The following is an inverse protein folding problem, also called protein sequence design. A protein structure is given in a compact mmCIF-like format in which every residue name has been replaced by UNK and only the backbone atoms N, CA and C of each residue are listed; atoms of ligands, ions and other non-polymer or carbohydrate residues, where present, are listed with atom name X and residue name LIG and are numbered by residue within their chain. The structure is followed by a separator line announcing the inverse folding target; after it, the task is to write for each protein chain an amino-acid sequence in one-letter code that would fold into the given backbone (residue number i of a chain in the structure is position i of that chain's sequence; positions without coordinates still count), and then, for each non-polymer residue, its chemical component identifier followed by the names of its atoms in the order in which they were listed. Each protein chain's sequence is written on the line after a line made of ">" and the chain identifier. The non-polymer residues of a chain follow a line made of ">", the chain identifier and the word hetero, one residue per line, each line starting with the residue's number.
data_IF_999649306531
#
_entry.id   IF_999649306531
#
_cell.length_a   1.000
_cell.length_b   1.000
_cell.length_c   1.000
_cell.angle_alpha   90.00
_cell.angle_beta   90.00
_cell.angle_gamma   90.00
#
_symmetry.space_group_name_H-M   'P 1'
#
loop_
_entity.id
_entity.type
_entity.pdbx_description
1 polymer ?
#
# COMPACT_ATOMS: atom_id res chain seq x y z
N UNK A 1 12.09 54.66 25.35
CA UNK A 1 11.68 55.05 24.27
C UNK A 1 11.38 54.31 23.26
N UNK A 2 9.90 53.94 22.87
CA UNK A 2 9.61 52.88 21.90
C UNK A 2 10.17 51.98 21.17
N UNK A 3 9.91 50.60 21.78
CA UNK A 3 9.91 49.50 20.53
C UNK A 3 8.89 49.62 19.56
N UNK A 4 9.81 49.17 18.21
CA UNK A 4 9.18 49.19 17.06
C UNK A 4 8.18 48.20 17.44
N UNK A 5 6.66 48.33 16.66
CA UNK A 5 5.63 47.16 16.52
C UNK A 5 5.61 47.78 14.88
N UNK A 6 5.58 45.83 14.49
CA UNK A 6 5.37 46.26 13.18
C UNK A 6 4.34 44.75 12.63
N UNK A 7 3.08 44.91 12.68
CA UNK A 7 1.95 44.16 12.52
C UNK A 7 2.16 42.81 11.79
N UNK A 8 2.03 41.39 12.05
CA UNK A 8 2.07 40.13 10.72
C UNK A 8 1.00 40.67 9.77
N UNK A 9 2.08 40.75 8.51
CA UNK A 9 1.25 40.60 7.35
C UNK A 9 -0.19 39.24 7.58
N UNK A 10 -0.73 39.50 7.64
CA UNK A 10 -2.37 38.62 7.41
C UNK A 10 -2.25 38.31 5.87
N UNK A 11 -2.13 36.98 5.88
CA UNK A 11 -2.11 36.14 4.49
C UNK A 11 -3.70 36.40 3.85
N UNK A 12 -3.85 36.98 2.86
CA UNK A 12 -4.72 36.53 1.68
C UNK A 12 -4.39 35.38 1.24
N UNK A 13 -4.28 34.46 1.08
CA UNK A 13 -3.99 33.59 -0.79
C UNK A 13 -5.69 33.62 -1.51
N UNK A 14 -5.31 34.24 -2.79
CA UNK A 14 -6.30 34.56 -3.54
C UNK A 14 -7.23 32.99 -3.71
N UNK A 15 -8.30 33.15 -4.19
CA UNK A 15 -9.23 32.20 -4.42
C UNK A 15 -8.63 30.73 -5.33
N UNK A 16 -7.61 31.58 -6.27
CA UNK A 16 -6.89 30.57 -7.29
C UNK A 16 -5.79 28.96 -6.52
N UNK A 17 -5.22 30.02 -5.55
CA UNK A 17 -4.29 29.28 -4.79
C UNK A 17 -4.97 27.85 -4.43
N UNK A 18 -5.77 27.99 -3.80
CA UNK A 18 -7.11 26.77 -3.11
C UNK A 18 -6.85 25.66 -3.76
N UNK A 19 -7.62 25.92 -5.22
CA UNK A 19 -7.72 24.77 -6.57
C UNK A 19 -6.57 24.19 -6.65
N UNK A 20 -4.81 25.05 -6.72
CA UNK A 20 -3.73 24.60 -7.21
C UNK A 20 -3.38 23.49 -5.83
N UNK A 21 -3.22 23.83 -4.42
CA UNK A 21 -3.44 23.42 -3.72
C UNK A 21 -4.41 21.89 -3.31
N UNK A 22 -5.54 21.87 -3.75
CA UNK A 22 -6.45 20.97 -3.60
C UNK A 22 -6.27 20.16 -5.10
N UNK A 23 -5.86 20.34 -5.89
CA UNK A 23 -5.06 19.38 -7.00
C UNK A 23 -3.90 18.55 -6.61
N UNK A 24 -2.89 19.34 -5.84
CA UNK A 24 -1.53 18.72 -5.48
C UNK A 24 -2.34 17.55 -4.08
N UNK A 25 -2.72 18.04 -3.85
CA UNK A 25 -3.56 16.84 -2.95
C UNK A 25 -4.16 15.90 -3.20
N UNK A 26 -4.96 15.92 -4.17
CA UNK A 26 -5.69 14.81 -5.01
C UNK A 26 -4.62 13.92 -5.62
N UNK A 27 -3.54 14.98 -6.36
CA UNK A 27 -2.87 13.86 -6.84
C UNK A 27 -1.67 13.18 -5.75
N UNK A 28 -1.13 14.03 -4.80
CA UNK A 28 -0.34 12.95 -4.24
C UNK A 28 -1.29 12.09 -3.13
N UNK A 29 -2.17 11.89 -2.90
CA UNK A 29 -3.19 10.94 -2.41
C UNK A 29 -3.24 10.28 -3.15
N UNK A 30 -3.73 10.11 -4.53
CA UNK A 30 -3.88 9.02 -5.60
C UNK A 30 -2.17 8.43 -5.80
N UNK A 31 -1.23 9.05 -5.51
CA UNK A 31 0.31 8.59 -5.78
C UNK A 31 0.69 7.98 -4.34
N UNK A 32 0.22 8.45 -3.38
CA UNK A 32 0.34 7.51 -2.05
C UNK A 32 -0.47 6.42 -1.95
N UNK A 33 -1.44 6.01 -2.55
CA UNK A 33 -2.50 5.43 -2.74
C UNK A 33 -1.99 3.91 -3.90
N UNK A 34 -1.70 4.47 -5.00
CA UNK A 34 -1.42 3.38 -5.64
C UNK A 34 0.03 3.17 -5.80
N UNK A 35 0.94 3.30 -4.74
CA UNK A 35 2.19 2.57 -4.87
C UNK A 35 1.96 1.27 -3.37
N UNK A 36 0.74 1.32 -2.96
CA UNK A 36 0.22 0.46 -2.12
C UNK A 36 0.13 -1.10 -2.69
N UNK A 37 -0.40 -0.62 -3.77
CA UNK A 37 -0.89 -1.77 -5.18
C UNK A 37 0.15 -2.65 -5.54
N UNK A 38 1.27 -2.14 -5.94
CA UNK A 38 2.34 -2.58 -6.44
C UNK A 38 3.13 -3.69 -5.54
N UNK A 39 3.10 -3.59 -4.28
CA UNK A 39 3.99 -4.14 -3.51
C UNK A 39 3.33 -6.11 -3.17
N UNK A 40 4.83 -6.84 -3.72
CA UNK A 40 4.66 -7.81 -3.08
C UNK A 40 3.91 -8.67 -2.09
N UNK A 41 2.77 -9.26 -1.94
CA UNK A 41 2.16 -9.42 -1.00
C UNK A 41 2.93 -11.00 0.03
N UNK A 42 3.31 -10.42 1.60
CA UNK A 42 3.71 -11.17 2.40
C UNK A 42 2.86 -11.44 3.28
N UNK A 43 3.51 -12.37 4.23
CA UNK A 43 2.76 -12.36 5.88
C UNK A 43 2.39 -11.81 6.97
N UNK A 44 3.16 -9.94 6.40
CA UNK A 44 2.83 -9.09 7.33
C UNK A 44 1.45 -8.73 6.84
N UNK A 45 1.11 -8.57 5.95
CA UNK A 45 -0.25 -8.25 5.29
C UNK A 45 -1.71 -9.28 5.93
N UNK A 46 -1.33 -10.28 6.22
CA UNK A 46 -2.31 -11.19 7.35
C UNK A 46 -2.36 -11.30 8.32
N UNK A 47 -3.53 -11.10 9.17
CA UNK A 47 -3.93 -11.44 10.06
C UNK A 47 -3.98 -12.74 10.50
N UNK A 48 -2.98 -12.79 11.73
CA UNK A 48 -3.33 -14.56 12.44
C UNK A 48 -4.21 -15.42 13.11
N UNK A 49 -4.87 -14.05 13.81
CA UNK A 49 -6.40 -14.49 14.23
C UNK A 49 -5.61 -15.39 15.42
N UNK A 50 -5.81 -16.50 15.86
CA UNK A 50 -5.20 -17.57 16.62
C UNK A 50 -4.28 -18.53 16.45
N UNK A 51 -4.04 -18.58 15.23
CA UNK A 51 -2.12 -19.31 14.94
C UNK A 51 -1.43 -18.57 15.49
N UNK A 52 0.12 -19.62 15.61
CA UNK A 52 1.31 -19.44 15.87
C UNK A 52 1.79 -18.68 14.99
N UNK A 53 2.10 -17.64 15.12
CA UNK A 53 3.59 -17.13 14.32
C UNK A 53 4.68 -17.54 13.51
N UNK A 54 4.65 -18.64 14.25
CA UNK A 54 5.65 -19.86 13.54
C UNK A 54 4.41 -20.29 12.43
N UNK A 55 3.17 -20.91 12.83
CA UNK A 55 2.15 -21.53 11.40
C UNK A 55 2.23 -20.47 10.42
N UNK A 56 1.92 -19.13 10.78
CA UNK A 56 1.58 -18.38 10.17
C UNK A 56 2.99 -18.28 8.58
N UNK A 57 4.39 -17.96 9.31
CA UNK A 57 5.15 -17.81 8.32
C UNK A 57 5.24 -18.87 7.97
N UNK A 58 5.58 -20.33 8.05
CA UNK A 58 5.79 -21.63 7.23
C UNK A 58 4.44 -21.60 6.11
N UNK A 59 3.38 -21.49 6.46
CA UNK A 59 2.21 -21.08 5.89
C UNK A 59 2.22 -20.36 4.56
N UNK A 60 2.84 -19.19 5.00
CA UNK A 60 2.97 -17.70 3.97
C UNK A 60 4.06 -18.03 3.43
N UNK A 61 5.71 -18.83 3.27
CA UNK A 61 6.43 -19.27 2.75
C UNK A 61 5.87 -20.19 1.94
N UNK A 62 5.50 -21.36 2.38
CA UNK A 62 4.79 -21.99 1.49
C UNK A 62 3.67 -21.84 0.07
N UNK A 63 2.82 -20.77 0.47
CA UNK A 63 1.71 -19.94 -0.30
C UNK A 63 2.78 -18.49 -1.12
N UNK A 64 4.13 -18.38 -0.97
CA UNK A 64 5.20 -17.46 -1.22
C UNK A 64 5.33 -18.09 -2.61
N UNK A 65 5.90 -19.66 -2.33
CA UNK A 65 6.28 -20.43 -3.56
C UNK A 65 5.19 -21.19 -4.46
N UNK A 66 4.10 -20.90 -3.96
CA UNK A 66 2.66 -21.41 -5.19
C UNK A 66 2.72 -20.19 -5.66
N UNK A 67 2.63 -19.13 -5.05
CA UNK A 67 2.41 -17.76 -6.19
C UNK A 67 3.31 -17.43 -6.88
N UNK A 68 4.99 -17.53 -6.83
CA UNK A 68 5.91 -17.77 -7.44
C UNK A 68 6.14 -18.80 -8.90
N UNK A 69 5.65 -19.89 -8.44
CA UNK A 69 5.10 -20.96 -9.63
C UNK A 69 4.25 -20.15 -10.67
N UNK A 70 3.38 -19.74 -9.73
CA UNK A 70 2.24 -19.14 -10.70
C UNK A 70 2.39 -17.91 -11.62
N UNK A 71 3.03 -17.57 -11.00
CA UNK A 71 3.48 -15.38 -11.50
C UNK A 71 4.77 -16.51 -12.42
N UNK A 72 5.24 -17.53 -12.63
CA UNK A 72 6.13 -17.63 -13.69
C UNK A 72 5.43 -18.22 -14.91
N UNK A 73 4.15 -18.71 -14.89
CA UNK A 73 3.26 -19.49 -15.88
C UNK A 73 2.35 -18.50 -16.32
N UNK A 74 1.80 -17.61 -15.54
CA UNK A 74 0.61 -16.71 -15.55
C UNK A 74 1.31 -15.43 -15.18
N UNK A 75 2.20 -14.84 -14.95
CA UNK A 75 2.54 -13.33 -14.94
C UNK A 75 3.14 -12.91 -16.22
N UNK A 76 3.18 -11.59 -16.47
CA UNK A 76 3.74 -11.18 -17.72
C UNK A 76 5.30 -10.48 -17.65
N UNK A 77 5.83 -11.72 -16.22
CA UNK A 77 7.22 -11.98 -16.08
C UNK A 77 7.60 -10.11 -15.61
N UNK A 78 9.22 -9.39 -16.16
CA UNK A 78 9.36 -8.06 -16.01
C UNK A 78 8.04 -7.16 -16.49
N UNK A 79 7.24 -7.11 -17.26
CA UNK A 79 6.30 -6.39 -17.80
C UNK A 79 4.94 -6.32 -16.66
N UNK A 80 4.89 -7.21 -15.45
CA UNK A 80 4.02 -7.26 -14.52
C UNK A 80 4.26 -6.60 -12.97
N UNK A 81 4.36 -4.81 -13.07
CA UNK A 81 4.56 -4.21 -12.78
C UNK A 81 4.28 -3.93 -11.00
N UNK A 82 2.42 -4.97 -10.73
CA UNK A 82 1.58 -4.83 -9.46
C UNK A 82 1.77 -6.28 -9.16
N UNK A 83 2.69 -7.48 -9.85
CA UNK A 83 2.81 -8.99 -9.14
C UNK A 83 0.96 -9.20 -9.07
N UNK A 84 0.37 -8.89 -9.90
CA UNK A 84 -0.75 -9.33 -9.48
C UNK A 84 -1.26 -11.15 -9.82
N UNK A 85 -0.48 -11.32 -10.54
CA UNK A 85 -0.53 -12.86 -10.81
C UNK A 85 -0.38 -14.07 -9.40
N UNK A 86 1.20 -13.47 -8.90
CA UNK A 86 1.87 -13.41 -7.69
C UNK A 86 0.61 -13.04 -6.50
N UNK A 87 0.05 -12.07 -6.42
CA UNK A 87 -0.43 -11.95 -5.17
C UNK A 87 -2.00 -11.73 -5.05
N UNK A 88 -2.63 -12.43 -6.57
CA UNK A 88 -3.66 -13.42 -6.86
C UNK A 88 -3.71 -14.43 -6.17
N UNK A 89 -2.76 -15.20 -6.15
CA UNK A 89 -2.12 -16.55 -6.08
C UNK A 89 -2.06 -16.78 -4.43
N UNK A 90 -1.07 -15.84 -4.27
CA UNK A 90 -0.71 -15.47 -2.12
C UNK A 90 -1.75 -15.50 -1.68
N UNK A 91 -2.46 -14.47 -2.19
CA UNK A 91 -3.98 -13.63 -1.20
C UNK A 91 -5.35 -15.19 -1.07
N UNK A 92 -5.21 -16.01 -2.45
CA UNK A 92 -6.05 -17.29 -2.52
C UNK A 92 -5.28 -18.24 -1.20
N UNK A 93 -4.08 -18.25 -1.46
CA UNK A 93 -3.35 -19.64 -0.58
C UNK A 93 -3.45 -19.26 0.71
N UNK A 94 -3.44 -17.95 1.32
CA UNK A 94 -3.41 -17.40 2.67
C UNK A 94 -5.22 -17.22 2.94
N UNK A 95 -5.91 -17.11 2.14
CA UNK A 95 -7.60 -17.59 2.46
C UNK A 95 -8.05 -18.74 2.98
N UNK A 96 -7.18 -19.63 2.30
CA UNK A 96 -7.59 -21.09 2.21
C UNK A 96 -7.12 -21.43 3.37
N UNK A 97 -5.82 -20.99 4.20
CA UNK A 97 -4.99 -21.13 5.12
C UNK A 97 -6.13 -20.59 6.39
N UNK A 98 -7.19 -19.80 6.25
CA UNK A 98 -7.95 -19.17 7.19
C UNK A 98 -7.84 -17.67 7.90
N UNK A 99 -6.47 -17.61 6.63
CA UNK A 99 -6.09 -16.12 7.07
C UNK A 99 -6.41 -15.22 6.64
N UNK A 100 -7.33 -13.96 7.38
CA UNK A 100 -7.85 -12.65 6.99
C UNK A 100 -6.39 -11.68 6.59
N UNK A 101 -6.83 -11.05 5.38
CA UNK A 101 -6.11 -9.77 5.30
C UNK A 101 -6.51 -8.88 5.64
N UNK A 102 -5.32 -8.00 6.29
CA UNK A 102 -5.33 -6.90 7.26
C UNK A 102 -5.69 -5.48 6.26
N UNK A 103 -6.74 -4.71 6.07
CA UNK A 103 -7.10 -3.52 5.21
C UNK A 103 -5.80 -2.23 5.66
N UNK A 104 -5.76 -2.02 4.29
CA UNK A 104 -4.65 -1.30 4.15
C UNK A 104 -4.84 0.17 5.30
#
# INVERSE_FOLDING_TARGET
>A
MHLMQAKPLVDRPGIGCRWMHAAIIAIATIAVGGCTSMAVRTAADYDPGSAAAEKLAKDADACARQAEAHQKVYGLGPYDPTHGSYNWMYDSCMQAGGYQRKKP
#
